data_IF_688408067776
#
_entry.id   IF_688408067776
#
_cell.length_a   1.000
_cell.length_b   1.000
_cell.length_c   1.000
_cell.angle_alpha   90.00
_cell.angle_beta   90.00
_cell.angle_gamma   90.00
#
_symmetry.space_group_name_H-M   'P 1'
#
loop_
_entity.id
_entity.type
_entity.pdbx_description
1 polymer ?
#
# COMPACT_ATOMS: atom_id res chain seq x y z
N UNK A 1 21.76 -6.52 -10.24
CA UNK A 1 20.41 -7.16 -10.93
C UNK A 1 19.61 -6.57 -12.26
N UNK A 2 18.89 -7.23 -13.34
CA UNK A 2 17.99 -7.05 -13.73
C UNK A 2 16.40 -6.48 -13.20
N UNK A 3 16.02 -5.07 -13.43
CA UNK A 3 14.85 -4.53 -13.29
C UNK A 3 13.67 -5.31 -13.66
N UNK A 4 12.78 -5.65 -12.95
CA UNK A 4 11.54 -6.45 -13.14
C UNK A 4 10.37 -5.93 -13.86
N UNK A 5 10.16 -5.03 -12.76
CA UNK A 5 9.12 -3.65 -13.25
C UNK A 5 9.14 -2.74 -12.83
N UNK A 6 8.25 -1.37 -12.50
CA UNK A 6 9.04 -0.29 -12.00
C UNK A 6 7.08 0.34 -12.07
N UNK A 7 6.50 1.31 -10.81
CA UNK A 7 5.46 1.45 -10.71
C UNK A 7 5.83 3.06 -10.49
N UNK A 8 5.17 3.99 -10.75
CA UNK A 8 5.39 5.34 -10.39
C UNK A 8 4.24 6.04 -10.08
N UNK A 9 4.31 5.82 -8.77
CA UNK A 9 2.89 6.56 -7.63
C UNK A 9 2.79 7.87 -7.84
N UNK A 10 1.88 8.70 -6.85
CA UNK A 10 1.58 10.12 -7.34
C UNK A 10 2.03 10.83 -6.49
N UNK A 11 3.30 10.12 -5.51
CA UNK A 11 4.33 10.77 -4.70
C UNK A 11 5.10 10.03 -4.23
N UNK A 12 5.91 10.75 -3.05
CA UNK A 12 7.22 9.51 -2.46
C UNK A 12 6.72 8.27 -1.69
N UNK A 13 7.02 7.26 -2.35
CA UNK A 13 7.21 6.37 -1.60
C UNK A 13 7.39 5.93 -0.10
N UNK A 14 6.95 5.78 0.55
CA UNK A 14 7.74 6.06 2.49
C UNK A 14 7.43 4.30 2.93
N UNK A 15 6.73 3.54 1.74
CA UNK A 15 6.72 2.24 3.22
C UNK A 15 6.09 1.28 1.99
N UNK A 16 6.56 0.17 2.08
CA UNK A 16 6.12 -1.18 1.38
C UNK A 16 5.97 -2.22 1.49
N UNK A 17 4.80 -3.35 1.30
CA UNK A 17 4.68 -4.62 2.36
C UNK A 17 4.53 -5.15 0.82
N UNK A 18 4.56 -7.31 1.11
CA UNK A 18 4.48 -7.89 0.60
C UNK A 18 3.52 -8.85 0.71
N UNK A 19 1.88 -9.26 0.39
CA UNK A 19 1.98 -10.42 0.47
C UNK A 19 2.48 -11.67 0.33
N UNK A 20 1.47 -13.39 0.74
CA UNK A 20 1.70 -14.10 0.24
C UNK A 20 1.66 -14.38 -1.32
N UNK A 21 0.83 -13.87 -2.29
CA UNK A 21 0.87 -13.68 -3.44
C UNK A 21 1.44 -13.16 -4.21
N UNK A 22 2.21 -12.24 -3.45
CA UNK A 22 2.71 -11.12 -4.44
C UNK A 22 2.58 -10.22 -4.89
N UNK A 23 1.56 -9.38 -4.14
CA UNK A 23 1.02 -8.30 -4.09
C UNK A 23 1.64 -7.44 -3.99
N UNK A 24 1.93 -6.22 -3.99
CA UNK A 24 2.72 -5.13 -3.24
C UNK A 24 2.07 -3.94 -3.00
N UNK A 25 2.12 -3.88 -2.13
CA UNK A 25 1.42 -2.31 -0.94
C UNK A 25 2.44 -1.16 -0.93
N UNK A 26 1.89 -0.31 -1.32
CA UNK A 26 3.20 1.29 -0.91
C UNK A 26 2.13 2.12 -0.50
N UNK A 27 2.68 3.03 0.73
CA UNK A 27 2.45 3.90 1.17
C UNK A 27 3.11 5.26 0.91
N UNK A 28 2.18 6.31 0.49
CA UNK A 28 3.18 7.59 0.13
C UNK A 28 2.50 8.64 0.82
N UNK A 29 2.42 10.03 0.09
CA UNK A 29 2.19 11.38 0.92
C UNK A 29 1.03 10.88 1.74
N UNK A 30 -0.16 10.53 0.94
CA UNK A 30 -1.37 10.02 1.02
C UNK A 30 -2.62 9.49 0.27
N UNK A 31 -1.44 7.82 0.12
CA UNK A 31 -2.32 7.06 -0.72
C UNK A 31 -1.88 5.94 -0.14
N UNK A 32 -2.29 4.76 -0.16
CA UNK A 32 -2.03 3.51 -0.58
C UNK A 32 -2.45 2.63 -1.24
N UNK A 33 -1.36 2.09 -2.42
CA UNK A 33 -1.66 1.51 -3.34
C UNK A 33 -1.76 -0.51 -2.94
N UNK A 34 -2.01 -1.10 -3.98
CA UNK A 34 -2.29 -2.29 -4.19
C UNK A 34 -1.82 -2.33 -5.46
N UNK A 35 -0.92 -3.11 -5.51
CA UNK A 35 -0.08 -3.72 -7.04
C UNK A 35 -0.13 -5.14 -7.26
N UNK A 36 -0.83 -5.57 -8.46
CA UNK A 36 -0.47 -7.43 -8.44
C UNK A 36 1.32 -7.90 -8.97
N UNK A 37 1.18 -8.41 -8.79
CA UNK A 37 2.84 -9.30 -8.93
C UNK A 37 3.29 -8.93 -9.98
N UNK A 38 2.76 -7.91 -11.11
CA UNK A 38 3.26 -7.76 -12.17
C UNK A 38 3.30 -6.05 -12.17
N UNK A 39 3.17 -5.63 -11.00
CA UNK A 39 3.31 -4.14 -10.89
C UNK A 39 2.15 -3.18 -10.99
N UNK A 40 1.11 -4.06 -11.35
CA UNK A 40 -0.08 -2.78 -12.32
C UNK A 40 -0.65 -2.37 -10.88
N UNK A 41 -1.33 -1.39 -11.18
CA UNK A 41 -2.18 -1.55 -9.93
C UNK A 41 -3.67 -1.42 -9.68
N UNK A 42 -4.19 -2.28 -8.60
CA UNK A 42 -5.62 -3.11 -8.47
C UNK A 42 -6.27 -1.75 -7.62
N UNK A 43 -6.11 -1.64 -6.49
CA UNK A 43 -6.63 -0.08 -5.79
C UNK A 43 -5.73 0.98 -5.63
N UNK A 44 -6.16 2.13 -5.14
CA UNK A 44 -6.11 3.09 -4.17
C UNK A 44 -6.60 3.49 -3.40
N UNK A 45 -6.25 3.63 -2.16
CA UNK A 45 -7.18 4.42 -0.86
C UNK A 45 -6.21 5.94 -0.62
N UNK A 46 -6.76 6.77 -0.30
CA UNK A 46 -7.00 7.75 -0.29
C UNK A 46 -6.73 8.41 1.28
N UNK A 47 -5.66 8.38 2.06
CA UNK A 47 -5.33 8.33 3.48
C UNK A 47 -5.21 10.10 3.42
N UNK A 48 -4.80 10.57 4.87
CA UNK A 48 -5.10 12.30 5.51
C UNK A 48 -4.15 12.16 5.77
N UNK A 49 -2.80 12.15 5.52
CA UNK A 49 -1.35 12.11 5.61
C UNK A 49 -0.47 11.30 5.35
N UNK A 50 0.74 11.31 5.61
CA UNK A 50 1.80 10.94 5.06
C UNK A 50 1.71 9.02 5.67
N UNK A 51 1.48 8.09 4.62
CA UNK A 51 1.70 6.89 4.88
C UNK A 51 3.26 5.96 5.41
N UNK A 52 3.44 6.08 7.05
CA UNK A 52 4.38 6.23 6.97
C UNK A 52 5.21 4.76 7.13
N UNK A 53 4.15 3.41 7.45
CA UNK A 53 3.74 2.40 7.69
C UNK A 53 2.74 1.55 6.78
N UNK A 54 3.07 0.56 6.17
CA UNK A 54 2.19 -0.48 5.61
C UNK A 54 2.70 -1.68 5.86
N UNK A 55 1.75 -2.60 6.19
CA UNK A 55 1.34 -3.86 6.95
C UNK A 55 0.43 -5.14 6.27
N UNK A 56 0.39 -6.02 6.28
CA UNK A 56 -0.59 -6.80 5.38
C UNK A 56 -0.34 -8.12 6.12
N UNK A 57 -1.70 -9.04 6.63
CA UNK A 57 -2.36 -9.86 7.64
C UNK A 57 -2.39 -11.16 6.11
N UNK A 58 -2.53 -12.13 6.65
CA UNK A 58 -3.00 -13.52 6.34
C UNK A 58 -4.30 -13.57 5.18
N UNK A 59 -5.00 -12.93 6.07
CA UNK A 59 -6.01 -12.71 5.47
C UNK A 59 -6.29 -11.26 4.37
N UNK A 60 -5.50 -10.99 3.83
CA UNK A 60 -5.08 -9.90 2.65
C UNK A 60 -5.85 -8.30 3.54
N UNK A 61 -5.90 -7.84 4.89
CA UNK A 61 -6.13 -6.85 5.35
C UNK A 61 -4.89 -5.79 5.41
N UNK A 62 -4.88 -5.03 4.96
CA UNK A 62 -3.69 -3.57 4.59
C UNK A 62 -3.65 -2.86 6.33
N UNK A 63 -2.74 -2.68 6.51
CA UNK A 63 -2.88 -1.49 8.34
C UNK A 63 -1.83 -0.58 7.55
N UNK A 64 -2.59 0.85 7.74
CA UNK A 64 -1.65 2.02 7.49
C UNK A 64 -1.18 2.40 8.12
N UNK A 65 -0.46 2.97 9.20
CA UNK A 65 0.04 4.29 10.36
C UNK A 65 0.26 5.44 9.05
N UNK A 66 -0.64 6.51 9.63
CA UNK A 66 0.09 8.14 9.11
C UNK A 66 0.76 9.01 9.91
N UNK A 67 1.15 9.73 9.23
CA UNK A 67 1.69 11.14 10.14
C UNK A 67 0.67 11.67 11.27
N UNK A 68 -0.65 11.62 10.98
CA UNK A 68 -1.65 12.21 11.55
C UNK A 68 -1.74 11.64 12.80
N UNK A 69 -0.93 10.50 12.90
CA UNK A 69 -1.17 9.57 14.65
C UNK A 69 -2.86 8.57 14.44
N UNK A 70 -2.83 8.46 12.95
CA UNK A 70 -4.03 7.26 12.14
C UNK A 70 -3.96 6.02 12.37
N UNK A 71 -4.14 4.65 12.48
CA UNK A 71 -4.23 3.91 11.72
C UNK A 71 -5.92 3.35 10.99
N UNK A 72 -5.42 3.02 9.99
CA UNK A 72 -6.05 2.45 8.91
C UNK A 72 -5.88 1.17 9.43
N UNK A 73 -6.89 0.42 8.86
CA UNK A 73 -7.47 -1.25 8.65
C UNK A 73 -8.37 -1.13 6.87
N UNK A 74 -7.79 -0.97 6.53
CA UNK A 74 -8.30 -1.48 4.79
C UNK A 74 -8.78 -3.25 4.43
N UNK A 75 -9.65 -3.63 4.01
CA UNK A 75 -10.11 -4.95 3.40
C UNK A 75 -9.38 -5.36 2.10
N UNK A 76 -9.36 -5.96 1.78
CA UNK A 76 -8.32 -6.73 0.59
C UNK A 76 -9.11 -5.86 -0.79
N UNK A 77 -9.87 -5.58 -1.19
CA UNK A 77 -10.39 -4.43 -1.53
C UNK A 77 -9.97 -2.68 -1.28
N UNK A 78 -9.46 -3.10 -0.63
CA UNK A 78 -8.79 -1.11 -0.50
C UNK A 78 -10.11 -0.52 0.71
N UNK A 79 -11.08 -1.34 0.95
CA UNK A 79 -12.13 -0.36 1.51
C UNK A 79 -11.95 -0.26 3.16
N UNK A 80 -12.08 0.74 3.79
CA UNK A 80 -11.66 1.12 4.73
C UNK A 80 -12.79 0.24 5.90
N UNK A 81 -12.12 -0.43 6.86
CA UNK A 81 -13.27 -1.54 7.75
C UNK A 81 -13.13 -1.38 9.34
#
# INVERSE_FOLDING_TARGET
>A
GKQVWKFTADSYVYSVAVDSSGNVYAGTNSSVYKLDASGKQVWKFTADSWVNSVVVDSSGNVYAGTGNSFVYKLDASGKQV
#
